data_IF_449125943773
#
_entry.id   IF_449125943773
#
_cell.length_a   1.000
_cell.length_b   1.000
_cell.length_c   1.000
_cell.angle_alpha   90.00
_cell.angle_beta   90.00
_cell.angle_gamma   90.00
#
_symmetry.space_group_name_H-M   'P 1'
#
loop_
_entity.id
_entity.type
_entity.pdbx_description
1 polymer ?
#
# COMPACT_ATOMS: atom_id res chain seq x y z
N UNK A 1 19.00 48.26 -77.92
CA UNK A 1 19.07 47.60 -76.82
C UNK A 1 19.10 46.19 -77.05
N UNK A 2 20.35 45.81 -77.67
CA UNK A 2 20.80 44.01 -77.31
C UNK A 2 21.23 43.94 -75.94
N UNK A 3 21.25 43.24 -75.43
CA UNK A 3 21.66 41.87 -74.54
C UNK A 3 21.04 41.74 -73.07
N UNK A 4 20.24 40.57 -73.82
CA UNK A 4 19.28 40.15 -72.52
C UNK A 4 18.91 38.85 -72.71
N UNK A 5 18.67 38.68 -73.38
CA UNK A 5 17.64 37.10 -74.11
C UNK A 5 19.00 36.09 -74.42
N UNK A 6 20.09 36.37 -74.80
CA UNK A 6 21.21 35.35 -75.64
C UNK A 6 22.03 35.17 -74.65
N UNK A 7 21.81 34.60 -73.36
CA UNK A 7 22.97 33.93 -71.73
C UNK A 7 21.80 33.01 -71.57
N UNK A 8 20.79 33.00 -71.67
CA UNK A 8 19.78 32.08 -71.04
C UNK A 8 19.36 30.78 -71.57
N UNK A 9 19.83 31.08 -72.81
CA UNK A 9 19.93 29.58 -73.88
C UNK A 9 20.96 28.00 -73.66
N UNK A 10 21.70 28.50 -73.53
CA UNK A 10 23.25 27.93 -73.39
C UNK A 10 23.26 26.40 -71.60
N UNK A 11 22.42 27.30 -71.05
CA UNK A 11 22.35 26.75 -69.35
C UNK A 11 21.12 25.98 -69.31
N UNK A 12 19.96 25.69 -70.07
CA UNK A 12 19.00 24.84 -70.19
C UNK A 12 19.57 22.90 -70.79
N UNK A 13 20.53 23.48 -72.02
CA UNK A 13 20.89 21.99 -72.18
C UNK A 13 22.12 21.19 -71.08
N UNK A 14 22.43 22.12 -70.31
CA UNK A 14 23.77 21.60 -69.45
C UNK A 14 22.75 21.57 -68.08
N UNK A 15 21.78 21.74 -67.53
CA UNK A 15 21.04 21.20 -66.39
C UNK A 15 20.15 20.35 -66.94
N UNK A 16 19.80 19.88 -67.99
CA UNK A 16 19.15 18.39 -68.75
C UNK A 16 20.13 17.28 -68.65
N UNK A 17 21.16 17.74 -69.11
CA UNK A 17 22.42 16.54 -68.94
C UNK A 17 22.75 16.56 -67.42
N UNK A 18 22.93 16.96 -66.60
CA UNK A 18 23.14 17.07 -65.20
C UNK A 18 21.93 16.38 -64.74
N UNK A 19 20.41 16.64 -65.11
CA UNK A 19 19.37 15.76 -65.07
C UNK A 19 18.88 14.45 -65.51
N UNK A 20 19.69 14.38 -66.83
CA UNK A 20 19.86 12.99 -67.51
C UNK A 20 20.57 12.22 -66.70
N UNK A 21 21.88 12.69 -66.72
CA UNK A 21 23.09 11.59 -65.71
C UNK A 21 22.40 10.78 -64.53
N UNK A 22 21.95 11.76 -63.58
CA UNK A 22 21.12 11.82 -62.32
C UNK A 22 20.66 10.33 -63.00
N UNK A 23 19.14 10.56 -63.60
CA UNK A 23 18.27 10.26 -64.00
C UNK A 23 18.71 8.48 -64.47
N UNK A 24 20.41 8.63 -65.39
CA UNK A 24 20.72 7.53 -65.90
C UNK A 24 21.60 6.40 -64.76
N UNK A 25 21.75 7.34 -63.52
CA UNK A 25 22.32 6.80 -62.17
C UNK A 25 21.58 6.20 -61.46
N UNK A 26 20.91 6.59 -61.37
CA UNK A 26 19.35 6.08 -60.37
C UNK A 26 18.66 4.98 -61.38
N UNK A 27 18.58 5.38 -62.63
CA UNK A 27 18.15 3.98 -63.63
C UNK A 27 19.14 3.15 -63.49
N UNK A 28 20.69 3.09 -63.34
CA UNK A 28 21.97 2.02 -63.39
C UNK A 28 21.15 1.07 -61.77
N UNK A 29 21.21 2.17 -60.74
CA UNK A 29 20.91 1.92 -59.33
C UNK A 29 19.61 0.89 -59.26
N UNK A 30 18.77 1.45 -60.12
CA UNK A 30 17.41 0.55 -59.61
C UNK A 30 17.27 -0.76 -61.06
N UNK A 31 18.14 -0.51 -61.86
CA UNK A 31 18.76 -2.17 -62.60
C UNK A 31 19.69 -2.99 -62.19
N UNK A 32 20.35 -2.42 -61.51
CA UNK A 32 21.23 -3.03 -60.75
C UNK A 32 20.64 -4.20 -59.56
N UNK A 33 19.34 -3.21 -59.13
CA UNK A 33 18.59 -4.00 -58.21
C UNK A 33 18.07 -5.08 -58.67
N UNK A 34 17.37 -4.43 -59.29
CA UNK A 34 16.24 -5.73 -60.11
C UNK A 34 17.24 -6.65 -61.04
N UNK A 35 18.39 -6.75 -61.31
CA UNK A 35 18.86 -7.75 -61.74
C UNK A 35 19.92 -8.87 -60.89
N UNK A 36 20.04 -8.00 -59.77
CA UNK A 36 20.47 -9.07 -58.08
C UNK A 36 19.62 -8.80 -57.00
N UNK A 37 18.57 -8.62 -57.34
CA UNK A 37 17.42 -8.58 -55.85
C UNK A 37 17.55 -9.36 -54.53
N UNK A 38 18.72 -10.36 -54.62
CA UNK A 38 18.60 -12.11 -53.62
C UNK A 38 19.89 -11.51 -52.93
N UNK A 39 21.07 -10.32 -53.26
CA UNK A 39 22.01 -10.05 -53.18
C UNK A 39 22.70 -8.61 -52.12
N UNK A 40 22.19 -8.13 -52.53
CA UNK A 40 22.60 -6.62 -52.33
C UNK A 40 21.21 -6.41 -51.22
N UNK A 41 19.82 -6.54 -51.35
CA UNK A 41 19.13 -6.42 -50.53
C UNK A 41 19.21 -6.94 -48.96
N UNK A 42 19.19 -8.40 -49.09
CA UNK A 42 19.80 -9.48 -48.49
C UNK A 42 20.89 -8.71 -47.31
N UNK A 43 21.95 -8.40 -48.36
CA UNK A 43 23.48 -7.57 -47.59
C UNK A 43 23.34 -6.30 -46.66
N UNK A 44 21.80 -5.71 -47.37
CA UNK A 44 21.87 -4.22 -46.66
C UNK A 44 20.98 -4.51 -45.47
N UNK A 45 19.84 -5.18 -46.00
CA UNK A 45 18.81 -5.28 -44.58
C UNK A 45 19.20 -6.26 -43.31
N UNK A 46 20.41 -7.05 -43.69
CA UNK A 46 21.31 -7.82 -42.71
C UNK A 46 21.92 -7.27 -41.87
N UNK A 47 22.92 -5.78 -43.08
CA UNK A 47 23.42 -4.98 -42.06
C UNK A 47 23.11 -3.93 -40.93
N UNK A 48 21.66 -3.89 -41.74
CA UNK A 48 20.77 -2.72 -41.12
C UNK A 48 20.42 -3.49 -39.80
N UNK A 49 19.79 -4.76 -39.76
CA UNK A 49 19.35 -5.63 -38.15
C UNK A 49 20.54 -5.61 -37.80
N UNK A 50 21.92 -6.05 -38.63
CA UNK A 50 22.86 -6.03 -37.39
C UNK A 50 23.55 -5.28 -36.86
N UNK A 51 23.16 -3.77 -37.08
CA UNK A 51 23.40 -2.44 -36.67
C UNK A 51 22.15 -2.42 -35.51
N UNK A 52 20.82 -2.57 -35.93
CA UNK A 52 19.58 -2.36 -34.63
C UNK A 52 19.50 -3.62 -33.85
N UNK A 53 20.31 -4.76 -34.08
CA UNK A 53 20.74 -5.86 -33.30
C UNK A 53 21.47 -5.00 -31.82
N UNK A 54 21.07 -5.13 -30.78
CA UNK A 54 22.02 -4.70 -29.71
C UNK A 54 22.80 -5.80 -29.39
N UNK A 55 24.28 -4.81 -29.68
CA UNK A 55 25.52 -5.97 -29.45
C UNK A 55 25.30 -6.58 -27.99
N UNK A 56 26.29 -7.90 -28.20
CA UNK A 56 26.17 -9.07 -26.74
C UNK A 56 25.86 -8.72 -25.82
N UNK A 57 26.75 -7.60 -25.75
CA UNK A 57 27.38 -6.35 -24.32
C UNK A 57 26.22 -5.89 -23.87
N UNK A 58 25.37 -5.02 -24.89
CA UNK A 58 23.97 -4.26 -24.39
C UNK A 58 23.01 -5.06 -23.98
N UNK A 59 23.06 -7.14 -24.61
CA UNK A 59 21.90 -7.67 -23.55
C UNK A 59 22.77 -8.17 -22.62
N UNK A 60 23.98 -8.34 -22.28
CA UNK A 60 24.59 -8.77 -21.00
C UNK A 60 24.15 -7.83 -19.92
N UNK A 61 24.27 -6.21 -20.22
CA UNK A 61 24.07 -5.46 -19.25
C UNK A 61 22.78 -5.08 -18.68
N UNK A 62 21.88 -5.07 -19.96
CA UNK A 62 20.23 -5.27 -19.78
C UNK A 62 20.02 -6.67 -18.57
N UNK A 63 20.40 -7.49 -18.95
CA UNK A 63 20.35 -8.76 -18.03
C UNK A 63 20.73 -8.23 -16.57
N UNK A 64 21.82 -7.97 -16.83
CA UNK A 64 22.26 -7.39 -15.50
C UNK A 64 21.34 -6.17 -14.46
N UNK A 65 20.84 -5.42 -15.28
CA UNK A 65 20.03 -4.06 -14.38
C UNK A 65 18.73 -4.70 -14.46
N UNK A 66 18.24 -5.95 -15.32
CA UNK A 66 17.19 -6.34 -15.10
C UNK A 66 17.37 -7.23 -13.44
N UNK A 67 18.18 -8.08 -13.50
CA UNK A 67 18.29 -8.49 -11.98
C UNK A 67 18.83 -8.00 -10.95
N UNK A 68 19.60 -6.87 -11.15
CA UNK A 68 19.52 -5.47 -10.03
C UNK A 68 18.22 -5.12 -9.72
N UNK A 69 17.44 -5.08 -10.82
CA UNK A 69 16.42 -4.43 -10.36
C UNK A 69 14.95 -5.05 -9.90
N UNK A 70 15.41 -6.89 -10.22
CA UNK A 70 13.96 -7.35 -9.52
C UNK A 70 14.40 -7.87 -8.03
N UNK A 71 15.88 -7.96 -7.38
CA UNK A 71 16.59 -7.87 -6.34
C UNK A 71 15.94 -6.81 -5.26
N UNK A 72 15.95 -5.56 -5.78
CA UNK A 72 16.37 -4.43 -5.45
C UNK A 72 14.49 -3.96 -5.28
N UNK A 73 13.66 -4.44 -5.74
CA UNK A 73 12.09 -4.80 -6.15
C UNK A 73 11.69 -5.91 -4.80
N UNK A 74 12.47 -6.66 -4.88
CA UNK A 74 12.04 -7.86 -4.00
C UNK A 74 12.82 -7.44 -2.47
N UNK A 75 13.57 -6.98 -2.18
CA UNK A 75 13.78 -6.41 -0.42
C UNK A 75 13.03 -5.37 -0.49
N UNK A 76 12.58 -4.27 -1.29
CA UNK A 76 11.57 -3.48 -0.88
C UNK A 76 10.32 -4.09 -0.99
N UNK A 77 9.64 -5.04 -1.20
CA UNK A 77 8.58 -5.74 -0.79
C UNK A 77 8.77 -6.29 0.26
N UNK A 78 9.51 -7.03 0.54
CA UNK A 78 10.22 -7.70 2.11
C UNK A 78 10.21 -6.38 3.44
N UNK A 79 10.87 -5.59 2.70
CA UNK A 79 10.68 -4.38 3.79
C UNK A 79 9.23 -3.54 4.17
N UNK A 80 8.48 -3.65 3.03
CA UNK A 80 6.97 -3.40 3.07
C UNK A 80 6.32 -4.34 3.78
N UNK A 81 6.63 -5.34 3.82
CA UNK A 81 5.78 -6.41 4.22
C UNK A 81 6.12 -6.13 6.16
N UNK A 82 7.62 -6.25 6.28
CA UNK A 82 7.87 -5.93 7.81
C UNK A 82 7.13 -4.65 8.33
N UNK A 83 7.17 -3.35 7.46
CA UNK A 83 6.45 -2.22 8.40
C UNK A 83 5.30 -2.48 8.27
N UNK A 84 4.02 -3.11 7.21
CA UNK A 84 3.04 -3.63 7.72
C UNK A 84 2.84 -4.19 8.38
N UNK A 85 3.22 -5.22 9.41
CA UNK A 85 3.60 -6.44 10.42
C UNK A 85 3.71 -5.51 11.01
N UNK A 86 4.52 -4.56 11.49
CA UNK A 86 4.65 -3.61 12.33
C UNK A 86 3.34 -2.58 12.70
N UNK A 87 3.17 -1.80 11.48
CA UNK A 87 2.17 -0.92 12.06
C UNK A 87 0.81 -1.71 12.39
N UNK A 88 0.37 -3.22 11.85
CA UNK A 88 -0.63 -3.89 12.19
C UNK A 88 -0.38 -4.32 13.83
N UNK A 89 1.00 -4.57 14.44
CA UNK A 89 0.79 -4.75 15.92
C UNK A 89 0.65 -3.04 16.37
N UNK A 90 0.92 -2.31 16.08
CA UNK A 90 0.51 -1.06 16.51
C UNK A 90 -1.08 -0.47 16.40
N UNK A 91 -1.90 -1.34 15.49
CA UNK A 91 -3.29 -1.17 15.18
C UNK A 91 -3.83 -1.72 16.15
N UNK A 92 -3.48 -3.37 16.50
CA UNK A 92 -3.85 -4.07 18.04
C UNK A 92 -3.45 -3.53 19.40
N UNK A 93 -2.39 -2.83 19.30
CA UNK A 93 -2.13 -2.32 20.55
C UNK A 93 -3.17 -0.97 21.18
N UNK A 94 -3.54 -0.52 19.75
CA UNK A 94 -4.57 0.87 19.74
C UNK A 94 -5.96 0.37 19.91
N UNK A 95 -6.17 -0.88 19.44
CA UNK A 95 -7.77 -1.51 19.42
C UNK A 95 -7.40 -1.97 20.96
N UNK A 96 -6.63 -2.78 21.95
CA UNK A 96 -6.66 -3.28 22.81
C UNK A 96 -6.97 -1.76 23.93
N UNK A 97 -5.92 -0.66 23.63
CA UNK A 97 -6.06 0.60 24.17
C UNK A 97 -7.63 1.14 24.35
N UNK A 98 -8.36 1.05 23.29
CA UNK A 98 -9.46 1.29 22.78
C UNK A 98 -10.28 0.10 24.12
N UNK A 99 -10.62 -0.92 24.24
CA UNK A 99 -11.08 -1.84 24.96
C UNK A 99 -10.95 -1.38 26.27
N UNK A 100 -9.62 -1.14 26.73
CA UNK A 100 -9.17 -0.92 27.91
C UNK A 100 -10.43 0.23 28.78
N UNK A 101 -9.94 1.32 27.88
CA UNK A 101 -10.66 2.12 28.26
C UNK A 101 -12.36 2.29 28.43
N UNK A 102 -12.93 1.26 26.68
CA UNK A 102 -14.51 1.02 26.97
C UNK A 102 -14.80 0.15 28.46
N UNK A 103 -14.44 -0.94 28.66
CA UNK A 103 -14.40 -1.01 30.18
C UNK A 103 -14.41 -0.56 31.65
N UNK A 104 -13.52 0.32 31.36
CA UNK A 104 -13.26 1.42 32.60
C UNK A 104 -14.63 2.38 32.53
N UNK A 105 -15.07 2.89 31.10
CA UNK A 105 -16.03 3.78 31.52
C UNK A 105 -17.72 2.58 31.66
N UNK A 106 -17.89 1.65 31.42
CA UNK A 106 -18.62 0.65 31.28
C UNK A 106 -18.52 0.45 33.24
N UNK A 107 -17.94 0.13 33.47
CA UNK A 107 -17.87 0.06 35.24
C UNK A 107 -17.80 1.67 35.83
N UNK A 108 -17.37 2.54 35.72
CA UNK A 108 -17.65 3.75 35.98
C UNK A 108 -19.45 3.90 35.51
N UNK A 109 -19.87 3.92 34.62
CA UNK A 109 -21.65 4.13 34.39
C UNK A 109 -22.35 2.76 35.30
N UNK A 110 -21.49 1.79 35.24
CA UNK A 110 -22.44 0.81 36.45
C UNK A 110 -22.35 1.44 38.07
N UNK A 111 -21.38 1.78 38.23
CA UNK A 111 -20.89 2.62 39.59
C UNK A 111 -21.96 4.04 39.70
N UNK A 112 -22.51 4.56 38.82
CA UNK A 112 -23.21 6.03 38.32
C UNK A 112 -24.75 5.32 38.52
N UNK A 113 -25.12 4.24 37.77
CA UNK A 113 -26.50 3.91 38.18
C UNK A 113 -26.88 3.31 39.25
N UNK A 114 -25.54 2.08 40.19
CA UNK A 114 -25.80 1.94 41.53
C UNK A 114 -26.17 2.90 42.56
N UNK A 115 -25.23 4.20 42.15
CA UNK A 115 -25.37 5.39 43.58
C UNK A 115 -26.22 6.07 42.92
N UNK A 116 -26.78 6.28 41.49
CA UNK A 116 -28.43 6.26 41.39
C UNK A 116 -29.55 5.98 41.69
N UNK A 117 -29.44 4.58 42.00
CA UNK A 117 -30.16 4.10 42.68
C UNK A 117 -30.76 4.50 44.05
N UNK A 118 -29.48 4.25 44.66
CA UNK A 118 -29.59 4.90 45.84
C UNK A 118 -29.97 6.19 46.45
N UNK A 119 -29.28 7.47 45.27
CA UNK A 119 -29.93 8.40 45.46
C UNK A 119 -31.09 8.71 45.56
N UNK A 120 -32.19 7.91 44.82
CA UNK A 120 -33.81 8.04 44.60
C UNK A 120 -34.33 7.44 45.93
N UNK A 121 -33.58 7.21 46.69
CA UNK A 121 -33.78 6.65 48.29
C UNK A 121 -34.32 7.73 49.21
N UNK A 122 -35.53 7.80 49.65
CA UNK A 122 -35.23 9.10 50.96
C UNK A 122 -34.31 8.91 51.57
N UNK A 123 -33.62 10.18 51.58
CA UNK A 123 -32.29 10.41 52.38
C UNK A 123 -32.32 10.34 54.10
N UNK A 124 -31.42 9.48 54.76
CA UNK A 124 -31.76 9.72 56.51
C UNK A 124 -31.35 11.46 56.81
N UNK A 125 -32.37 11.71 57.62
CA UNK A 125 -31.96 13.20 58.28
C UNK A 125 -30.78 13.20 58.99
N UNK A 126 -29.96 13.39 58.51
CA UNK A 126 -28.19 13.75 58.96
C UNK A 126 -28.17 14.52 59.60
N UNK A 127 -27.31 14.89 60.58
CA UNK A 127 -27.14 16.31 61.30
C UNK A 127 -26.28 17.23 60.63
N UNK A 128 -26.61 18.22 60.64
CA UNK A 128 -26.46 19.45 59.65
C UNK A 128 -25.33 19.93 60.54
N UNK A 129 -24.12 19.54 61.17
CA UNK A 129 -23.41 20.44 62.02
C UNK A 129 -22.03 20.61 61.04
N UNK A 130 -21.11 22.07 61.64
CA UNK A 130 -19.97 22.35 61.43
C UNK A 130 -18.97 21.44 61.32
N UNK A 131 -19.01 20.25 62.07
CA UNK A 131 -18.09 19.59 62.18
C UNK A 131 -18.28 18.19 60.94
N UNK A 132 -19.28 17.74 60.71
CA UNK A 132 -19.56 16.86 60.19
C UNK A 132 -19.62 17.28 58.73
N UNK A 133 -19.86 18.92 58.33
CA UNK A 133 -19.37 19.56 57.14
C UNK A 133 -17.87 19.04 56.81
N UNK A 134 -16.79 19.83 57.75
CA UNK A 134 -15.63 19.68 57.76
C UNK A 134 -15.31 18.09 57.23
N UNK A 135 -15.96 17.04 57.98
CA UNK A 135 -15.46 15.86 57.78
C UNK A 135 -16.07 14.86 56.18
N UNK A 136 -17.39 15.89 55.87
CA UNK A 136 -17.84 15.49 54.64
C UNK A 136 -16.72 15.95 53.10
N UNK A 137 -16.24 17.13 53.87
CA UNK A 137 -14.93 17.49 52.99
C UNK A 137 -14.02 17.14 52.42
N UNK A 138 -13.38 17.02 54.04
CA UNK A 138 -12.10 15.85 53.68
C UNK A 138 -12.71 14.32 53.15
N UNK A 139 -13.07 13.66 53.31
CA UNK A 139 -13.49 12.79 52.75
C UNK A 139 -13.61 12.84 50.99
N UNK A 140 -14.43 13.95 50.41
CA UNK A 140 -14.54 14.35 49.09
C UNK A 140 -12.87 14.90 48.73
N UNK A 141 -12.28 15.15 49.22
CA UNK A 141 -10.66 15.51 48.97
C UNK A 141 -10.54 14.26 49.06
N UNK A 142 -9.99 13.81 49.66
CA UNK A 142 -9.49 12.49 49.69
C UNK A 142 -9.45 11.20 48.64
N UNK A 143 -11.46 11.16 48.02
CA UNK A 143 -12.08 10.57 47.25
C UNK A 143 -11.31 11.27 45.84
N UNK A 144 -11.27 12.21 45.62
CA UNK A 144 -10.91 12.83 44.27
C UNK A 144 -9.52 13.26 44.15
N UNK A 145 -8.58 12.72 45.32
CA UNK A 145 -7.21 12.51 45.35
C UNK A 145 -6.98 11.26 44.81
N UNK A 146 -8.17 9.99 45.30
CA UNK A 146 -7.49 8.90 44.98
C UNK A 146 -8.04 8.85 43.98
N UNK A 147 -9.41 9.20 43.13
CA UNK A 147 -9.41 8.94 41.60
C UNK A 147 -8.69 9.79 40.79
N UNK A 148 -7.69 10.83 41.26
CA UNK A 148 -6.56 11.61 40.66
C UNK A 148 -5.55 10.51 40.40
N UNK A 149 -5.18 9.62 41.29
CA UNK A 149 -4.26 9.38 41.69
C UNK A 149 -4.35 7.96 40.51
N UNK A 150 -5.30 7.46 40.73
CA UNK A 150 -6.39 6.22 39.47
C UNK A 150 -6.32 6.75 38.03
N UNK A 151 -5.85 8.55 37.85
CA UNK A 151 -6.37 8.86 36.73
C UNK A 151 -7.46 8.16 36.23
N UNK A 152 -8.15 8.41 37.53
CA UNK A 152 -9.70 8.18 36.84
C UNK A 152 -10.37 10.00 36.64
N UNK A 153 -9.77 10.90 37.21
CA UNK A 153 -10.11 12.74 36.87
C UNK A 153 -9.04 13.17 36.26
N UNK A 154 -9.31 14.08 35.81
CA UNK A 154 -8.36 14.97 35.39
C UNK A 154 -7.86 16.15 36.14
N UNK A 155 -6.84 16.65 35.57
CA UNK A 155 -6.29 17.98 36.86
C UNK A 155 -7.66 19.23 36.75
N UNK A 156 -8.05 19.15 35.34
CA UNK A 156 -8.92 20.47 35.90
C UNK A 156 -10.16 20.15 36.75
N UNK A 157 -10.96 18.74 36.78
CA UNK A 157 -11.75 17.96 37.40
C UNK A 157 -11.37 18.43 38.98
N UNK A 158 -9.99 18.01 39.12
CA UNK A 158 -9.56 18.01 40.65
C UNK A 158 -9.32 19.99 40.88
N UNK A 159 -8.72 20.61 39.99
CA UNK A 159 -9.47 21.78 40.43
C UNK A 159 -10.52 22.33 41.02
N UNK A 160 -11.36 21.91 40.11
CA UNK A 160 -12.73 22.48 40.21
C UNK A 160 -13.40 21.82 41.80
N UNK A 161 -12.86 20.48 41.65
CA UNK A 161 -13.30 19.52 43.66
C UNK A 161 -12.71 20.69 44.30
N UNK A 162 -11.41 21.02 44.42
CA UNK A 162 -10.95 22.17 45.34
C UNK A 162 -11.36 23.67 45.53
N UNK A 163 -11.95 23.42 43.80
CA UNK A 163 -12.44 24.93 44.17
C UNK A 163 -13.69 25.29 44.24
N UNK A 164 -14.45 24.45 44.35
CA UNK A 164 -16.13 23.76 44.76
C UNK A 164 -17.18 24.30 43.70
N UNK A 165 -16.33 24.34 42.33
CA UNK A 165 -17.28 24.79 40.75
C UNK A 165 -17.81 23.68 40.25
N UNK A 166 -18.48 23.56 39.38
CA UNK A 166 -19.29 23.00 38.48
C UNK A 166 -20.04 21.58 39.36
N UNK A 167 -20.86 21.98 40.38
CA UNK A 167 -21.87 21.53 41.54
C UNK A 167 -20.88 20.44 42.22
N UNK A 168 -19.43 20.77 42.60
CA UNK A 168 -19.02 20.42 44.04
C UNK A 168 -19.14 21.64 45.28
N UNK A 169 -20.40 21.15 45.85
CA UNK A 169 -20.51 21.21 47.21
C UNK A 169 -20.44 20.42 48.31
N UNK A 170 -19.35 21.03 49.30
CA UNK A 170 -19.48 20.34 50.59
C UNK A 170 -20.70 20.15 51.40
N UNK A 171 -21.85 20.92 51.43
CA UNK A 171 -22.98 21.08 51.94
C UNK A 171 -24.16 20.09 51.63
N UNK A 172 -23.98 19.54 50.25
CA UNK A 172 -24.77 18.49 49.66
C UNK A 172 -24.74 17.30 50.45
N UNK A 173 -26.04 16.43 50.11
CA UNK A 173 -25.69 15.13 50.84
C UNK A 173 -24.42 14.28 50.18
N UNK A 174 -23.83 13.25 51.40
CA UNK A 174 -23.27 12.66 50.89
C UNK A 174 -22.89 11.57 49.62
N UNK A 175 -24.24 11.02 49.78
CA UNK A 175 -24.41 10.16 48.59
C UNK A 175 -24.86 11.09 47.07
N UNK A 176 -25.04 12.14 47.27
CA UNK A 176 -25.09 13.25 46.11
C UNK A 176 -23.69 13.61 46.16
N UNK A 177 -22.55 14.22 46.89
CA UNK A 177 -21.56 14.15 46.70
C UNK A 177 -20.58 13.26 45.87
N UNK A 178 -20.68 11.38 46.47
CA UNK A 178 -20.20 10.45 45.42
C UNK A 178 -21.00 10.52 44.15
N UNK A 179 -22.16 10.28 43.81
CA UNK A 179 -22.87 10.75 42.41
C UNK A 179 -21.91 12.08 41.84
N UNK A 180 -21.71 12.92 42.25
CA UNK A 180 -21.14 13.78 41.11
C UNK A 180 -19.66 13.72 40.88
N UNK A 181 -19.27 13.01 42.13
CA UNK A 181 -17.62 12.62 41.60
C UNK A 181 -17.78 11.28 40.67
N UNK A 182 -18.58 10.21 40.85
CA UNK A 182 -18.72 8.99 39.64
C UNK A 182 -18.96 9.95 38.68
N UNK A 183 -20.23 10.54 38.77
CA UNK A 183 -20.36 11.16 36.73
C UNK A 183 -19.16 12.19 36.65
N UNK A 184 -18.49 12.76 37.28
CA UNK A 184 -17.17 13.47 36.47
C UNK A 184 -16.14 12.23 36.26
N UNK A 185 -15.70 11.25 36.92
CA UNK A 185 -14.99 10.39 36.44
C UNK A 185 -15.50 9.80 35.18
N UNK A 186 -16.70 9.22 35.37
CA UNK A 186 -17.74 8.27 34.24
C UNK A 186 -17.35 9.58 32.80
N UNK A 187 -17.53 10.98 33.19
CA UNK A 187 -17.54 11.46 31.80
C UNK A 187 -15.96 11.70 31.06
N UNK A 188 -14.94 11.80 32.03
CA UNK A 188 -13.32 11.95 31.51
C UNK A 188 -13.14 10.37 31.29
N UNK A 189 -13.69 9.13 31.86
CA UNK A 189 -13.55 8.22 31.07
C UNK A 189 -14.08 7.70 29.69
N UNK A 190 -14.86 8.50 29.64
CA UNK A 190 -15.56 8.36 28.13
C UNK A 190 -14.90 9.25 27.23
N UNK A 191 -14.59 10.36 27.59
CA UNK A 191 -13.69 11.35 26.53
C UNK A 191 -12.33 10.98 26.30
N UNK A 192 -11.69 10.01 27.18
CA UNK A 192 -10.46 9.19 26.73
C UNK A 192 -11.09 8.15 25.87
N UNK A 193 -11.91 6.97 26.27
CA UNK A 193 -12.15 6.38 24.77
C UNK A 193 -12.75 6.65 23.69
N UNK A 194 -13.28 8.22 23.89
CA UNK A 194 -13.48 9.12 22.69
C UNK A 194 -11.83 9.10 21.62
N UNK A 195 -10.99 9.51 22.55
CA UNK A 195 -9.52 9.76 22.05
C UNK A 195 -9.24 8.71 21.55
N UNK A 196 -9.12 7.40 22.38
CA UNK A 196 -8.58 5.93 22.07
C UNK A 196 -8.98 5.39 20.91
N UNK A 197 -10.36 5.95 20.29
CA UNK A 197 -11.25 5.28 19.40
C UNK A 197 -10.90 6.25 18.13
N UNK A 198 -10.47 7.81 18.44
CA UNK A 198 -9.61 8.35 17.12
C UNK A 198 -8.56 7.95 16.40
N UNK A 199 -7.32 7.83 17.91
CA UNK A 199 -6.23 6.99 17.52
C UNK A 199 -6.33 5.77 17.04
N UNK A 200 -7.53 4.98 17.22
CA UNK A 200 -7.48 3.42 16.93
C UNK A 200 -7.70 3.42 15.15
N UNK A 201 -8.55 4.88 14.94
CA UNK A 201 -9.42 5.09 13.46
C UNK A 201 -7.83 5.27 12.74
N UNK A 202 -7.27 6.47 13.32
CA UNK A 202 -6.00 6.71 12.31
C UNK A 202 -4.94 5.57 12.15
N UNK A 203 -4.33 4.91 13.39
CA UNK A 203 -3.63 3.91 13.08
C UNK A 203 -4.55 2.71 12.55
N UNK A 204 -5.36 2.00 12.22
CA UNK A 204 -6.54 1.63 11.01
C UNK A 204 -6.30 2.10 9.64
N UNK A 205 -6.16 3.57 9.70
CA UNK A 205 -5.78 3.97 7.55
C UNK A 205 -4.48 3.97 7.70
N UNK A 206 -3.69 3.92 8.40
CA UNK A 206 -2.05 3.82 8.33
C UNK A 206 -1.52 2.41 8.18
N UNK A 207 -2.40 1.28 8.67
CA UNK A 207 -2.59 0.13 8.48
C UNK A 207 -2.98 -0.16 7.17
N UNK A 208 -4.04 0.27 6.73
CA UNK A 208 -4.62 -0.08 5.29
C UNK A 208 -3.87 0.67 4.23
N UNK A 209 -2.97 1.79 4.32
CA UNK A 209 -2.34 2.51 3.32
C UNK A 209 -1.02 1.52 3.22
N UNK A 210 -0.20 1.08 4.21
CA UNK A 210 1.07 0.62 4.02
C UNK A 210 0.57 -0.86 3.66
N UNK A 211 -0.57 -1.86 3.75
CA UNK A 211 -0.67 -3.25 3.49
C UNK A 211 -1.27 -3.16 2.41
N UNK A 212 -1.73 -2.04 1.82
CA UNK A 212 -1.22 -1.96 0.21
C UNK A 212 -0.64 -1.88 -0.78
N UNK A 213 0.83 -0.51 -0.05
CA UNK A 213 1.80 -0.56 -0.70
C UNK A 213 2.53 -1.94 -0.53
N UNK A 214 2.71 -2.54 0.09
CA UNK A 214 3.03 -4.01 0.59
C UNK A 214 2.69 -5.09 -0.73
N UNK A 215 0.92 -5.02 -0.35
CA UNK A 215 0.49 -5.80 -1.96
C UNK A 215 0.99 -5.11 -3.20
N UNK A 216 1.12 -4.14 -3.70
CA UNK A 216 1.50 -3.30 -4.93
C UNK A 216 3.48 -3.55 -5.01
N UNK A 217 3.76 -3.51 -4.10
CA UNK A 217 5.31 -3.73 -3.90
C UNK A 217 5.81 -5.57 -4.85
N UNK A 218 4.76 -6.40 -4.06
CA UNK A 218 4.59 -7.65 -3.78
C UNK A 218 4.60 -8.49 -5.40
N UNK A 219 3.73 -7.78 -5.73
CA UNK A 219 2.70 -7.99 -7.42
C UNK A 219 4.12 -7.59 -8.36
N UNK A 220 4.66 -6.37 -7.80
CA UNK A 220 5.72 -5.55 -8.64
C UNK A 220 7.02 -6.48 -8.97
N UNK A 221 7.68 -7.04 -7.62
CA UNK A 221 8.59 -8.27 -7.66
C UNK A 221 8.46 -9.41 -8.13
N UNK A 222 7.07 -9.87 -8.47
CA UNK A 222 6.48 -11.24 -8.60
C UNK A 222 6.08 -10.81 -10.19
N UNK A 223 6.02 -9.92 -10.89
CA UNK A 223 5.98 -9.10 -12.37
C UNK A 223 7.64 -9.57 -12.81
N UNK A 224 8.21 -8.44 -12.24
CA UNK A 224 9.87 -8.22 -12.38
C UNK A 224 10.62 -10.10 -12.60
N UNK A 225 10.04 -10.77 -11.49
CA UNK A 225 10.85 -12.18 -11.78
C UNK A 225 9.95 -13.18 -13.03
N UNK A 226 8.09 -12.58 -13.23
CA UNK A 226 8.08 -13.14 -14.56
C UNK A 226 8.82 -13.15 -15.41
N UNK A 227 8.98 -11.20 -16.06
CA UNK A 227 9.52 -11.06 -16.92
C UNK A 227 10.70 -11.74 -17.45
N UNK A 228 11.51 -11.75 -16.25
CA UNK A 228 12.97 -12.70 -16.37
C UNK A 228 12.71 -14.28 -17.48
N UNK A 229 11.57 -15.07 -16.65
CA UNK A 229 11.38 -15.77 -17.53
C UNK A 229 11.26 -16.26 -18.58
N UNK A 230 9.76 -15.32 -19.05
CA UNK A 230 9.74 -15.78 -20.61
C UNK A 230 10.89 -14.78 -21.52
N UNK A 231 11.52 -13.92 -21.14
CA UNK A 231 12.68 -13.54 -22.03
C UNK A 231 13.56 -14.58 -22.06
N UNK A 232 14.00 -15.26 -20.82
CA UNK A 232 14.71 -16.41 -20.71
C UNK A 232 14.64 -17.56 -21.25
N UNK A 233 13.39 -17.86 -21.89
CA UNK A 233 12.66 -18.88 -22.77
C UNK A 233 12.60 -18.57 -24.05
N UNK A 234 12.50 -16.82 -24.31
CA UNK A 234 12.60 -16.51 -25.94
C UNK A 234 13.67 -16.08 -26.64
N UNK A 235 15.08 -16.67 -25.08
CA UNK A 235 16.30 -16.39 -26.00
C UNK A 235 16.84 -17.71 -26.04
N UNK A 236 16.28 -18.85 -26.17
CA UNK A 236 16.57 -19.81 -26.31
C UNK A 236 16.27 -19.79 -27.93
N UNK A 237 17.36 -20.17 -28.33
CA UNK A 237 17.17 -20.40 -30.44
C UNK A 237 15.84 -21.33 -30.57
N UNK A 238 14.88 -21.21 -30.80
CA UNK A 238 14.29 -21.81 -31.79
C UNK A 238 15.66 -22.93 -33.16
N UNK A 239 16.04 -23.58 -32.18
CA UNK A 239 16.32 -24.64 -33.16
C UNK A 239 15.48 -25.26 -33.84
N UNK A 240 15.00 -25.37 -35.01
CA UNK A 240 14.53 -25.71 -35.82
C UNK A 240 15.01 -27.20 -35.90
N UNK A 241 14.35 -27.96 -34.65
CA UNK A 241 14.01 -29.69 -34.76
C UNK A 241 13.57 -29.82 -36.24
N UNK A 242 14.39 -29.84 -37.17
CA UNK A 242 13.99 -30.18 -38.47
C UNK A 242 13.46 -31.87 -37.84
N UNK A 243 12.18 -32.11 -37.85
CA UNK A 243 11.30 -33.29 -37.72
C UNK A 243 11.73 -34.23 -39.43
N UNK A 244 12.80 -34.95 -38.86
CA UNK A 244 12.41 -36.14 -39.96
C UNK A 244 11.13 -37.04 -40.05
N UNK A 245 10.43 -36.91 -41.49
CA UNK A 245 9.83 -38.06 -41.48
C UNK A 245 10.36 -39.80 -40.98
N UNK A 246 9.87 -40.20 -40.44
CA UNK A 246 9.73 -41.39 -40.31
C UNK A 246 8.80 -42.22 -39.90
N UNK A 247 7.72 -42.41 -40.73
CA UNK A 247 7.41 -43.84 -41.50
C UNK A 247 7.16 -44.81 -40.48
N UNK A 248 5.65 -44.60 -40.00
CA UNK A 248 4.86 -45.81 -40.50
C UNK A 248 5.09 -47.46 -39.72
N UNK A 249 5.05 -47.21 -39.10
CA UNK A 249 4.88 -48.91 -38.07
C UNK A 249 3.68 -48.44 -37.46
N UNK A 250 3.23 -48.94 -38.53
CA UNK A 250 1.19 -50.14 -37.63
C UNK A 250 1.65 -51.19 -36.67
N UNK A 251 1.10 -50.82 -35.57
CA UNK A 251 0.97 -52.42 -35.12
C UNK A 251 0.33 -52.33 -33.27
N UNK A 252 -1.23 -52.54 -33.56
CA UNK A 252 -1.85 -53.41 -32.55
C UNK A 252 -2.22 -52.59 -31.52
N UNK A 253 -3.66 -52.40 -31.89
CA UNK A 253 -4.64 -53.02 -30.55
C UNK A 253 -4.53 -54.05 -29.36
N UNK A 254 -4.47 -53.92 -28.62
CA UNK A 254 -4.92 -55.04 -27.69
C UNK A 254 -6.03 -54.23 -26.47
N UNK A 255 -6.86 -54.98 -26.66
CA UNK A 255 -8.14 -54.35 -25.75
C UNK A 255 -8.19 -55.31 -24.54
N UNK A 256 -8.26 -55.33 -23.47
CA UNK A 256 -8.92 -55.86 -22.12
C UNK A 256 -7.50 -55.78 -20.97
N UNK A 257 -8.03 -55.44 -19.59
CA UNK A 257 -9.45 -55.46 -19.45
C UNK A 257 -9.77 -54.57 -17.92
N UNK A 258 -10.39 -54.64 -17.73
CA UNK A 258 -11.64 -53.99 -16.45
C UNK A 258 -11.13 -54.36 -14.95
N UNK A 259 -10.44 -53.83 -14.18
CA UNK A 259 -11.05 -54.12 -12.15
C UNK A 259 -10.31 -53.05 -11.73
N UNK A 260 -10.31 -52.93 -10.77
CA UNK A 260 -11.70 -52.73 -9.40
C UNK A 260 -11.00 -51.68 -8.64
N UNK A 261 -11.87 -50.98 -8.04
CA UNK A 261 -11.30 -50.43 -6.28
C UNK A 261 -11.73 -51.40 -5.61
N UNK A 262 -10.52 -51.02 -4.00
CA UNK A 262 -11.08 -50.22 -2.66
C UNK A 262 -10.43 -49.27 -2.33
N UNK A 263 -10.85 -47.64 -1.82
CA UNK A 263 -11.64 -48.02 -0.72
C UNK A 263 -10.25 -48.59 0.39
N UNK A 264 -9.30 -47.59 1.22
CA UNK A 264 -9.47 -47.34 2.44
C UNK A 264 -9.57 -45.69 2.90
#
# INVERSE_FOLDING_TARGET
MQTVLSAVLPDVPRAAVIWLSLLAVVGVVVAALLLRPGRLAIGAATRIRRAAMPGRLEFAEEERDRTRYSQEVAVAAERATSTAERQRAEWLAAQDAVEVAWQAYEAAEADVRRLGAAAAMPLPRTARTPAEYVDRERFLHRAALDAYWQRELSVEQLSDVFGHRNGWDPRLHPVEQELVLRRAVRDNLLARHQVAREQEQLAWREVERTAAAARSLREEAFAATGRRAEDAESVLPLSEVARPVEQTRENQVVARGRAAVPAY
#
